data_IF_419865228667
#
_entry.id   IF_419865228667
#
_cell.length_a   1.000
_cell.length_b   1.000
_cell.length_c   1.000
_cell.angle_alpha   90.00
_cell.angle_beta   90.00
_cell.angle_gamma   90.00
#
_symmetry.space_group_name_H-M   'P 1'
#
loop_
_entity.id
_entity.type
_entity.pdbx_description
1 polymer ?
#
# COMPACT_ATOMS: atom_id res chain seq x y z
N UNK A 1 -4.81 -1.05 -16.23
CA UNK A 1 -3.32 -1.50 -15.49
C UNK A 1 -3.41 -1.55 -14.04
N UNK A 2 -3.65 -2.39 -13.42
CA UNK A 2 -4.04 -3.15 -12.20
C UNK A 2 -3.41 -2.13 -10.94
N UNK A 3 -4.23 -1.51 -10.41
CA UNK A 3 -3.98 -1.09 -9.10
C UNK A 3 -4.44 -1.40 -7.98
N UNK A 4 -4.06 -1.04 -6.94
CA UNK A 4 -4.55 -1.17 -5.55
C UNK A 4 -4.68 0.06 -4.83
N UNK A 5 -5.34 0.57 -3.87
CA UNK A 5 -5.31 1.23 -2.72
C UNK A 5 -5.40 0.22 -1.65
N UNK A 6 -4.43 0.49 -0.63
CA UNK A 6 -3.67 0.04 0.66
C UNK A 6 -3.80 0.55 1.49
N UNK A 7 -5.26 0.34 2.51
CA UNK A 7 -4.85 1.45 3.49
C UNK A 7 -4.66 0.65 4.81
N UNK A 8 -3.91 0.98 5.48
CA UNK A 8 -3.35 0.65 6.73
C UNK A 8 -3.36 1.20 7.90
N UNK A 9 -3.49 0.39 9.24
CA UNK A 9 -3.75 0.80 10.52
C UNK A 9 -1.92 0.64 11.48
N UNK A 10 -1.62 1.06 12.11
CA UNK A 10 -0.43 1.35 12.33
C UNK A 10 -0.48 1.31 13.79
N UNK A 11 0.54 0.75 14.71
CA UNK A 11 1.14 1.23 16.29
C UNK A 11 0.78 2.56 16.33
N UNK A 12 0.61 3.43 17.42
CA UNK A 12 0.06 4.56 18.13
C UNK A 12 1.83 5.29 17.87
N UNK A 13 1.98 6.32 16.55
CA UNK A 13 3.23 6.85 16.61
C UNK A 13 4.13 6.18 15.76
N UNK A 14 3.57 5.14 14.77
CA UNK A 14 5.16 4.51 14.08
C UNK A 14 4.25 4.62 12.63
N UNK A 15 3.66 5.61 12.45
CA UNK A 15 3.07 5.81 10.85
C UNK A 15 4.25 6.48 10.00
N UNK A 16 5.03 7.27 10.92
CA UNK A 16 5.87 7.82 9.75
C UNK A 16 7.48 7.01 9.51
N UNK A 17 7.62 5.93 10.19
CA UNK A 17 8.31 5.02 10.30
C UNK A 17 8.04 3.87 9.35
N UNK A 18 6.95 3.71 8.73
CA UNK A 18 6.34 2.15 8.21
C UNK A 18 6.08 2.96 6.94
N UNK A 19 5.77 4.46 6.64
CA UNK A 19 6.29 5.13 5.54
C UNK A 19 7.42 4.82 4.82
N UNK A 20 8.53 5.50 5.85
CA UNK A 20 9.96 5.56 5.45
C UNK A 20 10.13 3.22 4.74
N UNK A 21 9.67 2.38 6.00
CA UNK A 21 9.66 1.11 5.38
C UNK A 21 9.18 0.75 3.77
N UNK A 22 8.17 1.26 3.50
CA UNK A 22 7.25 0.96 2.71
C UNK A 22 7.87 1.24 1.53
N UNK A 23 8.66 2.86 1.86
CA UNK A 23 9.25 3.79 -0.03
C UNK A 23 10.26 2.80 -0.20
N UNK A 24 11.49 2.45 1.19
CA UNK A 24 12.23 1.35 0.98
C UNK A 24 12.08 0.18 0.43
N UNK A 25 10.87 -1.10 0.92
CA UNK A 25 10.23 -1.76 -0.03
C UNK A 25 10.21 -1.92 -1.52
N UNK A 26 9.37 -0.28 -1.97
CA UNK A 26 8.86 -0.51 -2.84
C UNK A 26 9.80 0.64 -3.80
N UNK A 27 11.08 1.05 -3.64
CA UNK A 27 12.17 1.62 -4.41
C UNK A 27 12.93 0.11 -4.91
N UNK A 28 12.53 -1.11 -4.54
CA UNK A 28 13.53 -1.83 -5.16
C UNK A 28 12.25 -2.74 -6.00
N UNK A 29 11.33 -2.53 -6.07
CA UNK A 29 10.13 -3.24 -6.97
C UNK A 29 9.67 -2.25 -8.09
N UNK A 30 9.89 -2.77 -8.95
CA UNK A 30 8.93 -3.07 -10.38
C UNK A 30 7.70 -1.89 -10.24
N UNK A 31 7.29 -1.07 -9.73
CA UNK A 31 6.09 -0.53 -9.50
C UNK A 31 6.12 0.60 -9.35
N UNK A 32 4.90 1.74 -10.15
CA UNK A 32 4.66 3.20 -9.52
C UNK A 32 3.66 2.77 -8.22
N UNK A 33 4.01 3.99 -6.93
CA UNK A 33 3.57 4.04 -5.85
C UNK A 33 3.30 5.56 -5.14
N UNK A 34 2.54 5.60 -4.60
CA UNK A 34 2.05 7.23 -4.02
C UNK A 34 2.20 6.37 -2.62
N UNK A 35 2.49 6.95 -1.73
CA UNK A 35 2.05 7.00 -0.04
C UNK A 35 1.85 8.05 0.97
N UNK A 36 1.25 8.09 1.71
CA UNK A 36 0.57 9.57 2.51
C UNK A 36 0.26 8.64 3.66
N UNK A 37 0.27 8.97 4.76
CA UNK A 37 -0.11 9.45 6.25
C UNK A 37 -1.41 10.57 6.48
N UNK A 38 -2.35 10.09 6.90
CA UNK A 38 -4.23 10.52 6.58
C UNK A 38 -4.38 10.47 8.02
N UNK A 39 -5.25 11.77 8.27
CA UNK A 39 -6.08 11.73 9.20
C UNK A 39 -7.13 10.89 8.95
N UNK A 40 -7.71 9.93 9.88
CA UNK A 40 -8.94 9.44 9.76
C UNK A 40 -8.87 7.86 10.43
N UNK A 41 -9.38 7.02 10.25
CA UNK A 41 -9.42 5.43 10.79
C UNK A 41 -8.90 5.10 10.29
N UNK A 42 -7.73 4.90 9.69
CA UNK A 42 -6.38 4.61 9.12
C UNK A 42 -5.21 5.80 9.35
N UNK A 43 -4.12 5.05 9.38
CA UNK A 43 -3.31 6.04 9.61
C UNK A 43 -2.67 6.26 7.77
N UNK A 44 -2.42 5.22 7.13
CA UNK A 44 -1.65 5.39 5.82
C UNK A 44 -2.46 4.97 5.00
N UNK A 45 -2.46 5.47 3.63
CA UNK A 45 -2.96 5.20 2.48
C UNK A 45 -1.63 4.93 1.49
N UNK A 46 -1.46 3.82 0.88
CA UNK A 46 -1.06 3.57 -0.53
C UNK A 46 -1.25 3.15 -1.48
N UNK A 47 -0.99 3.44 -2.67
CA UNK A 47 -1.69 3.46 -4.02
C UNK A 47 -0.45 2.46 -4.82
N UNK A 48 -0.58 1.45 -4.93
CA UNK A 48 0.39 0.77 -6.15
C UNK A 48 -0.43 0.47 -7.98
N UNK A 49 0.44 0.69 -8.45
CA UNK A 49 -0.02 0.38 -9.47
C UNK A 49 1.44 -0.80 -10.19
N UNK A 50 0.52 -1.38 -11.15
CA UNK A 50 1.85 -2.29 -12.19
C UNK A 50 0.83 -2.66 -13.30
N UNK A 51 1.96 -3.86 -13.68
CA UNK A 51 1.61 -4.42 -15.47
C UNK A 51 0.90 -5.32 -14.61
N UNK A 52 1.25 -6.09 -14.20
CA UNK A 52 0.88 -7.74 -13.55
C UNK A 52 0.19 -7.41 -11.70
N UNK A 53 -1.26 -7.40 -11.67
CA UNK A 53 -2.05 -7.99 -10.49
C UNK A 53 -1.46 -8.90 -9.26
N UNK A 54 -0.97 -9.78 -10.28
CA UNK A 54 -0.33 -11.21 -8.64
C UNK A 54 1.02 -10.31 -8.01
N UNK A 55 1.65 -9.80 -8.83
CA UNK A 55 3.26 -8.87 -8.11
C UNK A 55 2.31 -8.06 -7.13
N UNK A 56 1.24 -6.86 -7.28
CA UNK A 56 0.43 -6.43 -6.65
C UNK A 56 0.17 -7.69 -5.07
N UNK A 57 -0.33 -8.28 -5.57
CA UNK A 57 -0.76 -8.88 -4.44
C UNK A 57 0.67 -9.64 -3.92
N UNK A 58 1.50 -10.13 -4.52
CA UNK A 58 2.32 -10.54 -3.68
C UNK A 58 3.39 -9.29 -2.95
N UNK A 59 3.63 -8.23 -3.40
CA UNK A 59 4.19 -7.20 -2.84
C UNK A 59 2.97 -6.48 -1.36
N UNK A 60 1.67 -6.82 -1.44
CA UNK A 60 0.98 -6.48 -0.26
C UNK A 60 0.90 -7.44 0.27
N UNK A 61 1.01 -8.73 0.16
CA UNK A 61 0.91 -9.47 1.04
C UNK A 61 2.20 -9.86 1.84
N UNK A 62 3.34 -10.44 1.12
CA UNK A 62 4.85 -10.56 1.71
C UNK A 62 5.38 -9.56 1.72
N UNK A 63 5.64 -8.82 1.71
CA UNK A 63 6.19 -7.23 1.95
C UNK A 63 5.37 -6.11 2.78
N UNK A 64 3.94 -5.76 2.28
CA UNK A 64 3.91 -4.32 3.11
C UNK A 64 2.95 -4.66 4.31
N UNK A 65 2.36 -6.19 4.29
CA UNK A 65 1.73 -6.64 5.92
C UNK A 65 2.54 -7.09 6.81
N UNK A 66 4.05 -7.33 6.35
CA UNK A 66 4.87 -7.86 6.96
C UNK A 66 5.80 -6.90 7.82
N UNK A 67 5.81 -5.37 7.50
CA UNK A 67 6.41 -4.36 8.22
C UNK A 67 5.58 -4.59 9.67
N UNK A 68 6.59 -4.57 10.46
CA UNK A 68 6.58 -4.58 11.92
C UNK A 68 6.04 -2.78 12.20
N UNK A 69 4.95 -3.58 13.47
CA UNK A 69 3.97 -2.76 13.72
C UNK A 69 2.56 -2.01 12.80
N UNK A 70 2.42 -2.74 11.71
CA UNK A 70 1.65 -2.84 10.69
C UNK A 70 0.27 -3.67 11.28
N UNK A 71 -0.69 -3.01 12.24
CA UNK A 71 -1.91 -4.31 12.81
C UNK A 71 -2.69 -4.56 11.77
N UNK A 72 -3.33 -3.80 10.77
CA UNK A 72 -4.11 -4.29 9.93
C UNK A 72 -3.99 -3.83 8.39
N UNK A 73 -4.51 -4.21 7.77
CA UNK A 73 -4.78 -3.71 6.43
C UNK A 73 -6.31 -3.73 5.68
N UNK A 74 -6.28 -2.96 4.72
CA UNK A 74 -7.46 -3.37 3.65
C UNK A 74 -7.25 -2.86 2.65
N UNK A 75 -7.37 -3.99 1.92
CA UNK A 75 -6.70 -3.83 -0.06
C UNK A 75 -8.16 -3.82 -0.99
N UNK A 76 -8.47 -2.68 -1.75
CA UNK A 76 -9.40 -2.47 -2.64
C UNK A 76 -8.75 -2.40 -4.11
N UNK A 77 -8.55 -3.85 -4.68
CA UNK A 77 -8.33 -3.51 -6.01
C UNK A 77 -9.41 -2.70 -6.88
N UNK A 78 -8.67 -1.64 -7.83
CA UNK A 78 -9.57 -1.11 -8.56
C UNK A 78 -10.04 -1.75 -9.56
N UNK A 79 -11.49 -1.49 -9.63
CA UNK A 79 -12.25 -1.76 -11.14
C UNK A 79 -12.09 -1.32 -12.61
N UNK A 80 -10.77 -1.65 -13.01
CA UNK A 80 -10.32 -1.13 -14.27
C UNK A 80 -11.32 -0.87 -15.03
N UNK A 81 -12.63 -0.56 -15.27
CA UNK A 81 -13.32 -0.61 -16.18
C UNK A 81 -14.48 0.74 -15.85
N UNK A 82 -13.89 1.27 -14.20
CA UNK A 82 -14.26 2.33 -14.00
C UNK A 82 -13.14 3.76 -13.38
N UNK A 83 -11.44 3.39 -14.24
CA UNK A 83 -10.90 3.99 -14.11
C UNK A 83 -10.89 5.59 -15.14
N UNK A 84 -11.53 5.48 -15.78
CA UNK A 84 -11.71 6.70 -17.05
C UNK A 84 -13.27 7.51 -16.77
N UNK A 85 -14.31 6.91 -15.80
CA UNK A 85 -15.31 7.97 -15.54
C UNK A 85 -15.21 9.49 -15.31
#
# INVERSE_FOLDING_TARGET
MPTAYVLLNSDLGSDETIINEVKQILTKEDVKYEVQGVYGVYDIVLKLTSDDAEKLRAIITNKVRKISKVQSTLTMMVIEEQESL
#
